data_IF_604912534085
#
_entry.id   IF_604912534085
#
_cell.length_a   1.000
_cell.length_b   1.000
_cell.length_c   1.000
_cell.angle_alpha   90.00
_cell.angle_beta   90.00
_cell.angle_gamma   90.00
#
_symmetry.space_group_name_H-M   'P 1'
#
loop_
_entity.id
_entity.type
_entity.pdbx_description
1 polymer ?
#
# COMPACT_ATOMS: atom_id res chain seq x y z
N UNK A 1 7.14 19.78 -1.93
CA UNK A 1 6.78 18.89 -0.98
C UNK A 1 5.32 18.49 -0.66
N UNK A 2 5.31 17.29 -0.78
CA UNK A 2 3.78 16.58 -0.73
C UNK A 2 3.48 16.85 0.87
N UNK A 3 1.89 17.14 1.10
CA UNK A 3 1.51 17.41 2.49
C UNK A 3 1.64 16.71 3.47
N UNK A 4 1.63 15.18 2.77
CA UNK A 4 2.39 14.35 3.60
C UNK A 4 3.65 14.14 4.43
N UNK A 5 5.15 14.61 3.69
CA UNK A 5 6.20 14.87 3.52
C UNK A 5 6.56 15.80 4.92
N UNK A 6 5.71 16.74 4.81
CA UNK A 6 5.49 17.80 5.98
C UNK A 6 5.07 17.04 6.87
N UNK A 7 3.93 16.53 6.94
CA UNK A 7 3.09 16.08 8.26
C UNK A 7 4.19 15.10 8.68
N UNK A 8 4.93 14.47 8.44
CA UNK A 8 5.59 12.96 8.44
C UNK A 8 7.33 13.27 7.96
N UNK A 9 8.01 14.09 8.96
CA UNK A 9 9.14 14.57 8.14
C UNK A 9 10.30 13.38 9.23
N UNK A 10 9.93 12.63 10.06
CA UNK A 10 10.52 11.44 10.18
C UNK A 10 10.50 10.13 9.66
N UNK A 11 9.83 10.06 8.29
CA UNK A 11 10.04 9.12 7.01
C UNK A 11 11.61 9.35 6.21
N UNK A 12 12.02 8.53 5.78
CA UNK A 12 12.59 8.98 4.45
C UNK A 12 12.19 9.02 3.53
N UNK A 13 11.91 9.95 3.60
CA UNK A 13 10.68 10.07 1.72
C UNK A 13 12.09 10.12 0.75
N UNK A 14 13.04 10.57 0.50
CA UNK A 14 14.19 10.56 -0.31
C UNK A 14 14.28 9.32 -0.90
N UNK A 15 14.30 7.68 0.07
CA UNK A 15 14.54 6.71 -0.19
C UNK A 15 13.13 6.01 0.04
N UNK A 16 11.47 6.06 -0.09
CA UNK A 16 10.41 5.84 -0.29
C UNK A 16 10.09 6.85 -2.00
N UNK A 17 10.60 7.98 -2.21
CA UNK A 17 10.67 8.01 -3.61
C UNK A 17 11.11 7.53 -4.62
N UNK A 18 12.54 6.65 -4.01
CA UNK A 18 13.81 6.45 -4.95
C UNK A 18 13.10 5.02 -5.54
N UNK A 19 12.69 4.62 -4.09
CA UNK A 19 12.12 2.85 -4.41
C UNK A 19 10.82 2.70 -5.11
N UNK A 20 9.98 3.58 -4.72
CA UNK A 20 9.25 3.81 -5.92
C UNK A 20 8.98 4.07 -7.00
N UNK A 21 10.45 4.99 -7.66
CA UNK A 21 10.00 5.55 -8.77
C UNK A 21 10.80 4.44 -9.83
N UNK A 22 11.53 3.51 -9.29
CA UNK A 22 11.45 2.35 -9.82
C UNK A 22 10.94 1.17 -9.62
N UNK A 23 9.31 1.01 -9.83
CA UNK A 23 8.48 0.27 -9.86
C UNK A 23 7.51 0.37 -11.23
N UNK A 24 7.08 -0.27 -11.79
CA UNK A 24 6.32 -0.09 -13.19
C UNK A 24 5.03 0.70 -12.65
N UNK A 25 4.77 1.56 -13.75
CA UNK A 25 4.22 2.95 -14.17
C UNK A 25 2.76 2.46 -13.40
N UNK A 26 1.70 2.01 -13.56
CA UNK A 26 0.58 1.71 -12.47
C UNK A 26 0.72 1.51 -11.10
N UNK A 27 1.63 0.79 -10.98
CA UNK A 27 2.00 0.51 -9.46
C UNK A 27 2.79 1.29 -8.80
N UNK A 28 3.60 2.10 -9.60
CA UNK A 28 4.50 3.92 -9.11
C UNK A 28 3.78 4.40 -8.99
N UNK A 29 1.90 4.86 -10.40
CA UNK A 29 1.07 5.64 -9.91
C UNK A 29 0.35 5.23 -8.39
N UNK A 30 -0.13 3.84 -8.44
CA UNK A 30 -1.26 3.76 -7.14
C UNK A 30 -0.05 4.16 -5.73
N UNK A 31 1.15 3.58 -5.96
CA UNK A 31 2.21 4.25 -4.85
C UNK A 31 2.14 5.77 -4.02
N UNK A 32 2.33 7.01 -5.34
CA UNK A 32 2.26 7.84 -5.41
C UNK A 32 1.32 8.05 -5.01
N UNK A 33 -0.15 7.99 -5.46
CA UNK A 33 -1.32 8.53 -4.72
C UNK A 33 -1.50 8.20 -3.67
N UNK A 34 -1.08 6.66 -3.07
CA UNK A 34 -1.11 6.35 -1.56
C UNK A 34 -0.59 7.55 -1.06
N UNK A 35 0.70 7.23 -1.53
CA UNK A 35 1.50 8.46 -0.05
C UNK A 35 1.52 9.66 -0.14
N UNK A 36 0.76 10.25 -1.27
CA UNK A 36 -0.45 11.48 -1.03
C UNK A 36 -1.41 11.42 -0.55
N UNK A 37 -1.97 10.80 0.02
CA UNK A 37 -3.13 10.64 0.38
C UNK A 37 -4.86 10.97 -0.80
N UNK A 38 -4.35 10.53 -1.73
CA UNK A 38 -4.98 11.02 -3.20
C UNK A 38 -5.69 9.95 -3.33
N UNK A 39 -5.49 8.91 -2.85
CA UNK A 39 -6.42 7.47 -3.61
C UNK A 39 -8.06 8.08 -3.41
N UNK A 40 -8.94 7.57 -3.89
CA UNK A 40 -10.29 7.97 -3.81
C UNK A 40 -10.91 6.88 -2.61
N UNK A 41 -10.46 7.12 -1.51
CA UNK A 41 -10.83 6.36 -0.36
C UNK A 41 -12.45 7.05 0.04
N UNK A 42 -13.57 6.18 0.33
CA UNK A 42 -14.67 6.95 0.68
C UNK A 42 -14.78 8.10 1.48
N UNK A 43 -13.85 7.91 2.78
CA UNK A 43 -13.55 8.95 3.71
C UNK A 43 -13.18 10.39 2.69
N UNK A 44 -11.80 9.95 1.78
CA UNK A 44 -11.56 11.20 0.94
C UNK A 44 -12.75 11.98 0.08
N UNK A 45 -13.94 11.23 -0.39
CA UNK A 45 -14.91 10.82 -1.47
C UNK A 45 -15.97 11.96 -0.80
N UNK A 46 -16.40 11.60 0.71
CA UNK A 46 -17.56 12.14 1.59
C UNK A 46 -16.77 13.55 2.42
N UNK A 47 -15.16 13.89 2.04
CA UNK A 47 -15.35 14.98 2.63
C UNK A 47 -15.27 15.73 1.46
N UNK A 48 -15.49 15.48 0.13
CA UNK A 48 -15.42 16.64 -1.35
C UNK A 48 -16.85 16.65 -1.37
N UNK A 49 -17.56 15.47 -1.26
CA UNK A 49 -19.27 15.58 -1.69
C UNK A 49 -20.00 14.56 0.10
N UNK A 50 -20.10 15.38 0.98
CA UNK A 50 -20.65 14.91 2.43
C UNK A 50 -22.19 14.05 1.78
N UNK A 51 -22.65 13.51 1.02
CA UNK A 51 -23.76 12.93 0.51
C UNK A 51 -23.31 11.84 0.40
N UNK A 52 -21.87 11.38 0.06
CA UNK A 52 -21.10 10.11 -0.35
C UNK A 52 -21.05 9.47 0.82
N UNK A 53 -21.62 7.86 0.80
CA UNK A 53 -21.56 6.85 2.15
C UNK A 53 -19.77 6.99 2.54
N UNK A 54 -19.40 7.34 3.92
CA UNK A 54 -17.81 7.26 4.11
C UNK A 54 -17.14 5.70 4.70
N UNK A 55 -18.44 4.95 4.91
CA UNK A 55 -18.07 3.76 5.43
C UNK A 55 -17.00 2.48 4.44
N UNK A 56 -16.90 1.72 4.59
CA UNK A 56 -15.74 0.36 4.25
C UNK A 56 -16.86 -0.35 3.38
N UNK A 57 -16.53 -0.21 2.08
CA UNK A 57 -17.14 -0.98 0.97
C UNK A 57 -17.56 -2.68 1.47
N UNK A 58 -16.35 -2.73 2.50
CA UNK A 58 -16.36 -4.20 2.33
C UNK A 58 -16.78 -4.80 3.81
N UNK A 59 -16.85 -4.19 4.99
CA UNK A 59 -16.96 -4.11 6.41
C UNK A 59 -17.98 -3.51 6.84
N UNK A 60 -18.40 -2.63 5.88
CA UNK A 60 -19.89 -1.68 6.10
C UNK A 60 -19.54 -1.33 7.41
N UNK A 61 -18.58 -1.37 8.51
CA UNK A 61 -18.45 -0.58 9.59
C UNK A 61 -18.28 0.68 10.24
N UNK A 62 -16.79 0.86 9.69
CA UNK A 62 -15.60 1.95 9.92
C UNK A 62 -15.68 2.60 8.79
N UNK A 63 -15.26 3.71 8.66
CA UNK A 63 -15.02 4.86 7.64
C UNK A 63 -13.66 4.29 7.12
N UNK A 64 -13.71 4.43 5.30
CA UNK A 64 -12.70 3.91 4.71
C UNK A 64 -11.44 4.97 4.49
N UNK A 65 -10.56 4.43 5.27
CA UNK A 65 -9.33 5.80 5.70
C UNK A 65 -8.03 4.59 4.49
N UNK A 66 -7.05 5.61 4.45
CA UNK A 66 -5.58 4.63 4.02
C UNK A 66 -5.48 3.52 4.94
N UNK A 67 -5.58 4.15 6.31
CA UNK A 67 -4.75 2.73 7.11
C UNK A 67 -5.68 1.57 7.29
N UNK A 68 -7.54 2.24 7.45
CA UNK A 68 -9.00 1.07 7.28
C UNK A 68 -8.43 0.10 6.12
N UNK A 69 -8.38 1.02 5.06
CA UNK A 69 -8.71 -0.07 4.01
C UNK A 69 -6.70 -1.00 3.60
N UNK A 70 -5.73 -0.53 4.49
CA UNK A 70 -4.76 -1.35 4.32
C UNK A 70 -4.79 -2.00 5.82
N UNK A 71 -4.94 -2.43 6.54
CA UNK A 71 -4.90 -3.16 8.23
C UNK A 71 -5.94 -2.52 8.88
N UNK A 72 -6.48 -2.11 9.34
CA UNK A 72 -7.41 -2.09 10.25
C UNK A 72 -8.95 -2.63 10.21
N UNK A 73 -9.43 -2.94 8.68
CA UNK A 73 -10.32 -3.46 8.30
C UNK A 73 -10.23 -5.20 8.65
N UNK A 74 -11.37 -5.37 9.25
CA UNK A 74 -11.42 -6.75 9.71
C UNK A 74 -11.33 -8.06 8.49
N UNK A 75 -11.76 -7.74 7.74
CA UNK A 75 -12.22 -8.67 6.44
C UNK A 75 -11.01 -9.19 6.07
N UNK A 76 -9.41 -7.98 6.05
CA UNK A 76 -8.14 -8.09 5.37
C UNK A 76 -7.25 -8.25 6.38
N UNK A 77 -7.92 -8.97 7.49
CA UNK A 77 -6.65 -8.84 8.47
C UNK A 77 -5.90 -10.08 8.36
N UNK A 78 -6.10 -11.37 7.71
CA UNK A 78 -5.82 -12.28 7.60
C UNK A 78 -4.35 -12.17 5.70
N UNK A 79 -4.68 -11.40 5.38
CA UNK A 79 -3.67 -11.11 4.53
C UNK A 79 -2.86 -9.77 4.56
N UNK A 80 -3.38 -8.96 5.79
CA UNK A 80 -2.18 -7.84 6.97
C UNK A 80 -1.32 -8.81 7.34
N UNK A 81 -2.21 -10.16 8.04
CA UNK A 81 -0.96 -10.70 9.04
C UNK A 81 0.41 -11.33 8.28
N UNK A 82 -0.10 -11.89 7.71
CA UNK A 82 0.56 -12.75 6.58
C UNK A 82 1.66 -11.60 5.94
N UNK A 83 1.36 -10.54 5.50
CA UNK A 83 2.27 -9.06 4.89
C UNK A 83 3.01 -8.72 6.13
N UNK A 84 2.68 -8.56 7.00
CA UNK A 84 3.32 -8.07 8.75
C UNK A 84 4.44 -9.06 8.95
N UNK A 85 3.91 -10.32 9.23
CA UNK A 85 5.09 -11.67 9.46
C UNK A 85 6.24 -11.77 8.46
N UNK A 86 5.65 -11.29 7.25
CA UNK A 86 7.23 -11.50 6.11
C UNK A 86 7.90 -10.38 6.29
N UNK A 87 7.03 -9.01 6.76
CA UNK A 87 8.10 -8.18 7.05
C UNK A 87 8.54 -8.20 8.13
N UNK A 88 8.09 -8.80 9.05
CA UNK A 88 8.76 -8.80 11.05
C UNK A 88 9.88 -9.58 10.20
N UNK A 89 10.16 -10.98 9.64
CA UNK A 89 10.77 -11.87 8.87
C UNK A 89 11.80 -11.04 8.73
N UNK A 90 11.72 -10.17 7.83
CA UNK A 90 13.04 -9.30 7.14
C UNK A 90 14.00 -8.48 7.81
N UNK A 91 13.23 -8.08 9.01
CA UNK A 91 13.59 -6.79 10.02
C UNK A 91 13.40 -6.07 10.23
N UNK A 92 11.21 -5.79 9.31
CA UNK A 92 11.10 -4.53 9.23
C UNK A 92 10.82 -4.25 10.70
N UNK A 93 10.93 -3.44 11.53
CA UNK A 93 10.46 -2.67 13.08
C UNK A 93 9.87 -1.71 13.20
N UNK A 94 9.27 -0.88 12.04
CA UNK A 94 8.68 0.39 12.19
C UNK A 94 7.08 -0.18 12.39
N UNK A 95 6.61 0.91 12.98
CA UNK A 95 4.66 0.98 12.71
C UNK A 95 4.03 0.39 12.01
N UNK A 96 2.97 0.58 12.12
CA UNK A 96 2.12 -0.41 11.06
C UNK A 96 1.77 0.72 10.03
N UNK A 97 2.13 1.90 10.75
CA UNK A 97 1.48 3.34 9.78
C UNK A 97 2.55 3.72 9.34
N UNK A 98 4.08 3.40 9.41
CA UNK A 98 4.96 4.17 8.69
C UNK A 98 5.73 2.70 7.78
N UNK A 99 5.04 1.52 8.02
CA UNK A 99 5.50 0.34 7.34
C UNK A 99 4.59 0.81 5.86
N UNK A 100 3.26 1.15 5.89
CA UNK A 100 2.18 1.21 4.86
C UNK A 100 2.60 2.51 3.83
N UNK A 101 3.53 3.33 4.69
CA UNK A 101 4.29 4.20 3.68
C UNK A 101 4.98 4.12 3.11
N UNK A 102 5.89 2.62 3.57
CA UNK A 102 7.04 2.87 2.72
C UNK A 102 8.44 2.69 3.59
N UNK A 103 8.22 3.27 5.07
CA UNK A 103 9.18 2.92 5.71
C UNK A 103 9.70 1.75 6.68
N UNK A 104 10.83 0.97 6.65
CA UNK A 104 10.82 -0.09 7.23
C UNK A 104 11.50 -0.36 8.26
N UNK A 105 12.46 0.74 8.70
CA UNK A 105 14.06 0.86 9.31
C UNK A 105 14.88 -0.09 8.64
N UNK A 106 15.95 -1.04 9.51
CA UNK A 106 17.18 -1.49 8.86
C UNK A 106 16.11 -2.81 8.37
N UNK A 107 16.37 -2.64 6.91
CA UNK A 107 16.17 -4.59 6.60
C UNK A 107 16.77 -5.00 5.49
N UNK A 108 17.01 -6.35 5.69
CA UNK A 108 18.26 -6.99 4.71
C UNK A 108 18.37 -6.75 3.34
N UNK A 109 17.20 -7.00 2.62
CA UNK A 109 17.02 -6.39 1.23
C UNK A 109 15.65 -5.40 0.99
N UNK A 110 15.80 -3.92 1.35
CA UNK A 110 15.10 -3.23 0.79
C UNK A 110 14.24 -3.01 -0.66
N UNK A 111 14.96 -3.57 -1.43
CA UNK A 111 14.27 -3.78 -2.92
C UNK A 111 13.37 -4.78 -3.12
N UNK A 112 13.52 -5.78 -2.02
CA UNK A 112 12.45 -6.69 -2.29
C UNK A 112 10.93 -6.73 -1.11
N UNK A 113 11.58 -5.87 -0.03
CA UNK A 113 10.47 -6.14 1.05
C UNK A 113 9.86 -4.57 0.45
N UNK A 114 10.34 -2.98 -0.10
CA UNK A 114 9.48 -2.08 -0.82
C UNK A 114 8.57 -2.99 -2.16
N UNK A 115 8.93 -3.63 -3.26
CA UNK A 115 8.05 -4.25 -4.09
C UNK A 115 6.79 -5.14 -3.23
N UNK A 116 7.53 -6.08 -2.01
CA UNK A 116 6.46 -7.03 -1.56
C UNK A 116 5.25 -6.19 -0.89
N UNK A 117 5.55 -4.34 -0.29
CA UNK A 117 4.54 -4.07 0.33
C UNK A 117 3.86 -2.89 -0.96
N UNK A 118 4.59 -2.75 -2.08
CA UNK A 118 4.05 -2.09 -3.17
C UNK A 118 3.06 -3.22 -4.06
N UNK A 119 3.56 -4.75 -4.01
CA UNK A 119 2.41 -5.14 -4.63
C UNK A 119 0.82 -5.48 -3.66
N UNK A 120 1.31 -5.40 -1.97
CA UNK A 120 0.19 -5.69 -1.29
C UNK A 120 -0.90 -4.58 -1.93
N UNK A 121 -0.09 -3.16 -1.46
CA UNK A 121 -1.05 -2.14 -1.65
C UNK A 121 -1.80 -1.50 -2.88
N UNK A 122 -1.10 -2.19 -4.40
CA UNK A 122 -1.52 -2.77 -5.77
C UNK A 122 -2.64 -3.21 -5.68
N UNK A 123 -2.53 -4.78 -4.99
CA UNK A 123 -3.47 -5.78 -5.21
C UNK A 123 -4.66 -5.16 -4.05
N UNK A 124 -4.32 -4.87 -3.02
CA UNK A 124 -5.81 -4.52 -2.26
C UNK A 124 -6.35 -3.16 -2.94
N UNK A 125 -5.81 -2.34 -3.58
CA UNK A 125 -6.53 -0.90 -4.14
C UNK A 125 -7.50 -1.62 -5.19
N UNK A 126 -6.57 -2.54 -6.02
CA UNK A 126 -7.63 -3.19 -7.30
C UNK A 126 -8.43 -4.06 -6.87
N UNK A 127 -8.25 -5.06 -5.78
CA UNK A 127 -9.42 -5.67 -4.93
C UNK A 127 -10.57 -5.08 -4.49
N UNK A 128 -10.09 -3.53 -4.15
CA UNK A 128 -11.43 -3.10 -3.44
C UNK A 128 -11.88 -2.05 -4.30
N UNK A 129 -11.79 -1.90 -5.32
CA UNK A 129 -12.31 -1.68 -6.86
C UNK A 129 -13.26 -2.34 -7.12
N UNK A 130 -13.62 -3.17 -7.13
CA UNK A 130 -13.96 -4.91 -7.09
C UNK A 130 -14.71 -5.20 -6.01
N UNK A 131 -15.18 -4.22 -4.86
CA UNK A 131 -15.43 -4.62 -4.26
C UNK A 131 -15.07 -6.29 -3.51
N UNK A 132 -14.07 -6.28 -3.18
CA UNK A 132 -13.43 -7.68 -2.79
C UNK A 132 -12.18 -7.49 -1.52
N UNK A 133 -12.23 -8.45 -1.45
CA UNK A 133 -10.28 -8.26 -0.30
C UNK A 133 -9.34 -9.26 -1.57
N UNK A 134 -8.38 -8.90 -1.33
CA UNK A 134 -7.19 -9.61 -1.87
C UNK A 134 -6.96 -10.60 -1.53
N UNK A 135 -6.65 -11.61 -2.42
CA UNK A 135 -6.09 -13.01 -1.82
C UNK A 135 -4.59 -13.25 -2.16
N UNK A 136 -4.00 -13.76 -0.55
CA UNK A 136 -2.84 -14.21 -0.57
C UNK A 136 -2.01 -14.04 -1.88
N UNK A 137 -2.29 -15.53 -2.59
CA UNK A 137 -1.79 -15.49 -3.80
C UNK A 137 -1.16 -14.65 -4.57
N UNK A 138 -2.65 -13.52 -5.11
CA UNK A 138 -2.48 -12.81 -5.88
C UNK A 138 -1.32 -11.47 -5.81
N UNK A 139 -1.23 -11.29 -4.43
CA UNK A 139 -0.08 -10.40 -3.46
C UNK A 139 1.24 -11.01 -3.80
N UNK A 140 1.71 -12.21 -3.69
CA UNK A 140 2.91 -12.82 -3.91
C UNK A 140 3.13 -13.35 -5.34
N UNK A 141 1.78 -13.44 -6.41
CA UNK A 141 2.05 -13.56 -8.03
C UNK A 141 2.60 -12.39 -8.11
N UNK A 142 2.00 -11.20 -7.89
CA UNK A 142 2.57 -9.67 -8.63
C UNK A 142 3.80 -9.15 -7.97
N UNK A 143 3.87 -9.69 -6.51
CA UNK A 143 5.56 -9.51 -5.94
C UNK A 143 6.81 -10.21 -6.75
N UNK A 144 6.59 -11.65 -7.14
CA UNK A 144 7.62 -12.43 -8.02
C UNK A 144 6.94 -12.04 -9.41
N UNK A 145 6.88 -11.12 -9.83
CA UNK A 145 7.09 -10.40 -11.26
C UNK A 145 7.77 -9.14 -10.64
N UNK A 146 7.39 -8.41 -9.81
CA UNK A 146 7.85 -7.27 -9.45
C UNK A 146 9.54 -7.51 -8.98
N UNK A 147 10.07 -9.06 -8.64
CA UNK A 147 11.35 -9.27 -8.62
C UNK A 147 11.67 -9.66 -9.53
N UNK A 148 11.23 -9.37 -10.77
CA UNK A 148 12.05 -10.24 -11.92
C UNK A 148 11.59 -9.62 -13.36
N UNK A 149 11.76 -8.04 -13.20
CA UNK A 149 11.81 -7.29 -14.18
C UNK A 149 11.96 -7.35 -16.26
N UNK A 150 12.55 -8.92 -16.39
CA UNK A 150 12.97 -8.93 -17.53
C UNK A 150 11.80 -9.49 -18.53
N UNK A 151 11.69 -8.76 -19.20
CA UNK A 151 11.05 -9.19 -20.35
C UNK A 151 9.68 -8.36 -20.52
N UNK A 152 9.22 -6.93 -20.26
CA UNK A 152 7.77 -6.84 -20.87
C UNK A 152 8.19 -5.19 -21.76
N UNK A 153 9.15 -4.93 -21.83
CA UNK A 153 9.82 -4.52 -23.18
C UNK A 153 10.25 -5.23 -24.47
N UNK A 154 9.43 -5.58 -25.18
CA UNK A 154 10.38 -5.81 -26.79
C UNK A 154 9.38 -4.57 -27.15
N UNK A 155 10.28 -3.80 -28.13
CA UNK A 155 9.76 -2.64 -29.02
C UNK A 155 8.55 -3.43 -30.32
#
# INVERSE_FOLDING_TARGET
MGKLEILRPNLDWSRIWKETAALPTNIRETMFLFNQRLLPTRTRCHRLDPTKDEKCPICNQDPETDEHLMYQCPERLNVWSWLEGIMRQKGCRSSKEDLIRGHFGPVGNLRQTFTLLAAYLFTTWKARNNLRVPRQEEVESLWKTLRHPRSLFSP
#
